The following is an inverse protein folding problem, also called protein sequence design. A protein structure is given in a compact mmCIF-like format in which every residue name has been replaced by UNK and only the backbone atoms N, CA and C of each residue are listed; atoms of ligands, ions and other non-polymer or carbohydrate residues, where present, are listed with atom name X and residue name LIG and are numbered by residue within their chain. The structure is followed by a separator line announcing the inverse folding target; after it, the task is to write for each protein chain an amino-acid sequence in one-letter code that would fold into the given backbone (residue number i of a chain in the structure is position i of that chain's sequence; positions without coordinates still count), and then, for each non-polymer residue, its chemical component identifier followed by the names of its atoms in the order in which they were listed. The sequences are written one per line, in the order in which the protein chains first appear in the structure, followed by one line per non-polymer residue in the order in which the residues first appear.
data_IF_355109807389
#
_entry.id   IF_355109807389
#
_cell.length_a   1.000
_cell.length_b   1.000
_cell.length_c   1.000
_cell.angle_alpha   90.00
_cell.angle_beta   90.00
_cell.angle_gamma   90.00
#
_symmetry.space_group_name_H-M   'P 1'
#
loop_
_entity.id
_entity.type
_entity.pdbx_description
1 polymer ?
#
# COMPACT_ATOMS: atom_id res chain seq x y z
N UNK A 1 -2.52 -11.29 10.30
CA UNK A 1 -3.05 -10.33 9.76
C UNK A 1 -3.71 -11.21 8.35
N UNK A 2 -4.75 -10.86 7.27
CA UNK A 2 -4.91 -11.17 5.78
C UNK A 2 -3.64 -11.34 4.98
N UNK A 3 -2.56 -10.68 5.42
CA UNK A 3 -1.44 -10.66 4.64
C UNK A 3 -0.63 -11.53 3.91
N UNK A 4 -0.60 -12.61 4.37
CA UNK A 4 -0.06 -14.47 3.93
C UNK A 4 -0.87 -14.35 2.66
N UNK A 5 -2.86 -14.41 2.74
CA UNK A 5 -3.45 -14.60 1.76
C UNK A 5 -3.50 -13.44 0.83
N UNK A 6 -3.25 -12.63 0.88
CA UNK A 6 -3.53 -11.87 -0.44
C UNK A 6 -2.64 -11.28 -1.08
N UNK A 7 -2.61 -11.47 -2.41
CA UNK A 7 -2.19 -11.53 -3.70
C UNK A 7 -2.30 -10.62 -4.42
N UNK A 8 -1.78 -9.35 -4.55
CA UNK A 8 -2.24 -8.16 -5.05
C UNK A 8 -1.99 -8.55 -6.75
N UNK A 9 -2.99 -7.73 -7.45
CA UNK A 9 -3.28 -7.66 -8.98
C UNK A 9 -1.78 -7.81 -9.65
N UNK A 10 -1.44 -8.64 -10.47
CA UNK A 10 -0.28 -8.91 -11.16
C UNK A 10 0.91 -8.83 -10.77
N UNK A 11 0.90 -9.30 -9.32
CA UNK A 11 2.00 -10.15 -8.65
C UNK A 11 1.44 -11.50 -8.56
N UNK A 12 2.81 -12.04 -8.24
CA UNK A 12 3.01 -13.73 -7.78
C UNK A 12 3.58 -14.12 -6.11
N UNK A 13 3.84 -12.85 -5.34
CA UNK A 13 3.57 -13.04 -4.03
C UNK A 13 2.25 -13.01 -3.61
N UNK A 14 2.10 -13.02 -2.04
CA UNK A 14 1.44 -12.42 -1.49
C UNK A 14 1.86 -11.09 -0.49
N UNK A 15 1.20 -10.24 0.19
CA UNK A 15 1.95 -9.29 1.30
C UNK A 15 2.54 -9.86 1.78
N UNK A 16 2.21 -10.94 2.66
CA UNK A 16 3.01 -11.80 3.67
C UNK A 16 4.19 -12.32 3.33
N UNK A 17 4.81 -12.14 2.07
CA UNK A 17 6.03 -12.44 1.29
C UNK A 17 7.13 -11.80 1.15
N UNK A 18 6.34 -10.05 0.77
CA UNK A 18 6.57 -8.46 0.37
C UNK A 18 7.42 -7.92 1.36
N UNK A 19 8.47 -7.53 0.91
CA UNK A 19 9.62 -6.49 1.49
C UNK A 19 8.42 -5.45 1.95
N UNK A 20 8.56 -4.71 3.28
CA UNK A 20 7.62 -3.59 4.04
C UNK A 20 7.69 -2.52 2.51
N UNK A 21 9.07 -2.36 1.91
CA UNK A 21 9.16 -1.17 1.14
C UNK A 21 8.14 -1.28 -0.08
N UNK A 22 8.45 -2.94 -0.33
CA UNK A 22 7.55 -3.41 -1.90
C UNK A 22 5.80 -2.85 -1.42
N UNK A 23 5.46 -3.72 0.15
CA UNK A 23 4.29 -4.13 0.34
C UNK A 23 3.61 -2.35 0.50
N UNK A 24 4.73 -1.19 0.89
CA UNK A 24 4.29 0.32 1.01
C UNK A 24 4.37 1.13 -0.21
N UNK A 25 4.83 0.24 -1.16
CA UNK A 25 4.52 1.16 -2.58
C UNK A 25 3.07 0.74 -3.33
N UNK A 26 2.31 -0.16 -3.12
CA UNK A 26 1.31 -0.96 -3.40
C UNK A 26 0.21 -1.14 -2.90
N UNK A 27 0.41 -0.54 -1.36
CA UNK A 27 -0.50 -0.91 -0.33
C UNK A 27 -1.98 0.06 -0.63
N UNK A 28 -2.94 -0.70 -0.17
CA UNK A 28 -4.38 0.75 0.34
C UNK A 28 -3.99 1.76 1.26
N UNK A 29 -3.18 1.14 2.07
CA UNK A 29 -3.11 2.45 3.22
C UNK A 29 -2.20 3.33 3.18
N UNK A 30 -0.91 3.26 1.87
CA UNK A 30 0.04 3.96 1.52
C UNK A 30 -0.59 5.09 0.48
N UNK A 31 -1.67 4.60 -0.64
CA UNK A 31 -2.30 5.06 -1.39
C UNK A 31 -2.97 6.32 -0.75
N UNK A 32 -3.78 5.66 0.71
CA UNK A 32 -4.95 6.74 1.04
C UNK A 32 -3.76 7.70 2.15
N UNK A 33 -2.78 7.25 2.35
CA UNK A 33 -1.46 8.32 3.41
C UNK A 33 -1.63 9.55 1.74
N UNK A 34 -1.14 8.90 0.75
CA UNK A 34 -0.32 9.65 -0.18
C UNK A 34 -1.77 10.98 -0.75
N UNK A 35 -3.28 10.27 -0.61
CA UNK A 35 -3.64 10.96 -0.89
C UNK A 35 -4.24 12.38 0.03
N UNK A 36 -4.48 11.85 1.22
CA UNK A 36 -4.10 12.82 2.38
C UNK A 36 -3.75 14.06 2.62
N UNK A 37 -2.18 13.48 2.82
CA UNK A 37 -0.82 14.37 2.01
C UNK A 37 -1.37 15.55 0.82
N UNK A 38 -1.33 15.00 -0.32
CA UNK A 38 -2.01 15.83 -1.41
C UNK A 38 -3.48 16.86 -0.59
N UNK A 39 -3.96 16.19 -0.49
CA UNK A 39 -5.46 17.06 0.64
C UNK A 39 -4.59 17.90 1.69
N UNK A 40 -3.79 17.68 2.22
CA UNK A 40 -3.01 18.91 3.25
C UNK A 40 -1.99 19.21 2.44
N UNK A 41 -1.53 19.11 1.37
CA UNK A 41 -0.52 20.15 1.06
C UNK A 41 -1.58 21.60 -0.52
N UNK A 42 -2.97 20.89 -0.63
CA UNK A 42 -3.59 21.69 -1.32
C UNK A 42 -3.79 23.36 -0.76
N UNK A 43 -4.00 23.39 0.65
CA UNK A 43 -4.60 24.27 1.41
C UNK A 43 -5.95 23.69 1.74
N UNK A 44 -6.65 24.54 2.57
CA UNK A 44 -6.31 25.65 3.72
C UNK A 44 -5.63 26.51 2.89
#
# INVERSE_FOLDING_TARGET
GYDPMFVPDGYDKSFGEMSADEKHKMSHRARAVDKFIQYLKKGE
#
